data_IF_598423543654
#
_entry.id   IF_598423543654
#
_cell.length_a   1.000
_cell.length_b   1.000
_cell.length_c   1.000
_cell.angle_alpha   90.00
_cell.angle_beta   90.00
_cell.angle_gamma   90.00
#
_symmetry.space_group_name_H-M   'P 1'
#
loop_
_entity.id
_entity.type
_entity.pdbx_description
1 polymer ?
#
# COMPACT_ATOMS: atom_id res chain seq x y z
N UNK A 1 2.34 26.37 19.01
CA UNK A 1 3.53 24.75 18.74
C UNK A 1 3.67 24.27 17.48
N UNK A 2 4.60 23.85 16.82
CA UNK A 2 4.19 23.29 15.32
C UNK A 2 4.04 22.15 15.31
N UNK A 3 4.80 21.49 16.42
CA UNK A 3 4.19 19.56 17.23
C UNK A 3 3.22 19.66 17.09
N UNK A 4 2.58 19.99 17.75
CA UNK A 4 1.57 20.20 18.34
C UNK A 4 0.46 20.34 17.14
N UNK A 5 0.50 20.67 16.28
CA UNK A 5 -0.70 21.67 15.14
C UNK A 5 -0.72 19.97 13.97
N UNK A 6 0.58 19.59 14.00
CA UNK A 6 1.03 18.35 12.80
C UNK A 6 0.37 17.73 13.50
N UNK A 7 0.38 17.07 14.99
CA UNK A 7 -0.45 15.85 15.39
C UNK A 7 -2.00 16.33 15.94
N UNK A 8 -2.54 17.65 15.41
CA UNK A 8 -4.08 17.38 15.54
C UNK A 8 -4.36 16.99 17.21
N UNK A 9 -3.53 17.83 18.10
CA UNK A 9 -3.71 18.07 19.49
C UNK A 9 -3.73 16.52 20.29
N UNK A 10 -2.66 15.81 19.77
CA UNK A 10 -2.69 14.31 20.51
C UNK A 10 -0.76 14.82 21.01
N UNK A 11 -0.74 14.98 22.19
CA UNK A 11 0.53 15.12 22.79
C UNK A 11 0.96 13.85 22.67
N UNK A 12 2.56 13.55 21.68
CA UNK A 12 3.65 12.80 21.77
C UNK A 12 3.97 12.17 23.81
N UNK A 13 3.29 12.28 24.34
CA UNK A 13 3.52 11.82 25.62
C UNK A 13 3.31 10.51 25.81
N UNK A 14 2.41 9.89 24.76
CA UNK A 14 1.93 8.20 25.21
C UNK A 14 3.42 7.48 24.01
N UNK A 15 3.66 6.50 24.78
CA UNK A 15 4.75 5.66 23.81
C UNK A 15 3.78 4.77 23.02
N UNK A 16 2.76 4.96 23.33
CA UNK A 16 1.85 3.98 22.10
C UNK A 16 1.85 4.64 20.82
N UNK A 17 1.82 6.06 20.79
CA UNK A 17 1.40 6.66 19.73
C UNK A 17 2.68 6.80 18.90
N UNK A 18 4.30 6.67 20.11
CA UNK A 18 4.91 6.78 19.07
C UNK A 18 5.23 5.07 18.73
N UNK A 19 4.93 4.26 19.24
CA UNK A 19 5.31 3.04 18.55
C UNK A 19 4.32 2.49 17.56
N UNK A 20 3.19 2.86 17.46
CA UNK A 20 2.10 3.22 15.97
C UNK A 20 3.17 3.83 14.49
N UNK A 21 3.71 5.08 14.96
CA UNK A 21 4.26 5.51 13.75
C UNK A 21 5.58 4.76 13.35
N UNK A 22 6.69 4.27 14.02
CA UNK A 22 7.22 3.34 14.01
C UNK A 22 6.90 2.03 13.30
N UNK A 23 5.68 1.17 14.12
CA UNK A 23 5.40 0.63 13.25
C UNK A 23 5.13 0.63 11.54
N UNK A 24 4.70 1.80 11.23
CA UNK A 24 4.51 1.59 9.66
C UNK A 24 5.67 2.01 8.77
N UNK A 25 6.64 2.75 9.77
CA UNK A 25 8.42 2.99 9.44
C UNK A 25 9.09 1.92 8.88
N UNK A 26 9.04 1.07 9.57
CA UNK A 26 9.50 -0.44 10.01
C UNK A 26 8.81 -1.36 8.95
N UNK A 27 7.53 -1.60 8.61
CA UNK A 27 7.05 -2.08 7.69
C UNK A 27 6.74 -1.99 6.17
N UNK A 28 6.95 -0.70 5.96
CA UNK A 28 6.93 0.14 5.00
C UNK A 28 8.14 0.43 4.30
N UNK A 29 8.28 0.57 3.45
CA UNK A 29 9.51 1.71 2.08
C UNK A 29 8.56 2.85 1.86
N UNK A 30 9.02 4.25 2.42
CA UNK A 30 8.43 5.24 1.94
C UNK A 30 8.96 5.95 0.51
N UNK A 31 8.53 5.95 -0.62
CA UNK A 31 8.12 5.95 -2.01
C UNK A 31 8.37 7.39 -2.27
N UNK A 32 7.62 7.96 -1.72
CA UNK A 32 7.46 9.46 -1.48
C UNK A 32 8.69 10.19 -1.66
N UNK A 33 9.35 9.78 -0.14
CA UNK A 33 10.50 10.24 0.51
C UNK A 33 11.77 10.16 -0.71
N UNK A 34 11.82 9.09 -0.79
CA UNK A 34 12.31 8.39 -2.31
C UNK A 34 12.36 9.45 -3.28
N UNK A 35 11.75 9.80 -3.55
CA UNK A 35 10.85 10.39 -5.44
C UNK A 35 11.84 12.02 -4.74
N UNK A 36 11.37 12.16 -3.91
CA UNK A 36 11.76 13.97 -2.96
C UNK A 36 13.20 13.82 -2.87
N UNK A 37 14.37 12.84 -2.36
CA UNK A 37 15.20 12.63 -2.39
C UNK A 37 16.32 12.39 -3.71
N UNK A 38 15.25 12.24 -4.58
CA UNK A 38 16.04 12.15 -6.01
C UNK A 38 16.42 10.93 -6.18
N UNK A 39 15.84 9.86 -5.18
CA UNK A 39 16.45 8.71 -5.29
C UNK A 39 15.56 7.43 -6.10
N UNK A 40 14.91 7.81 -6.75
CA UNK A 40 14.28 6.53 -7.72
C UNK A 40 14.79 7.00 -9.00
N UNK A 41 14.79 6.11 -9.72
CA UNK A 41 15.14 5.97 -10.78
C UNK A 41 13.93 6.95 -12.24
N UNK A 42 14.26 7.28 -13.09
CA UNK A 42 13.17 8.04 -14.06
C UNK A 42 12.80 6.65 -14.56
N UNK A 43 11.24 7.24 -14.88
CA UNK A 43 10.80 5.89 -15.50
C UNK A 43 10.45 6.02 -17.08
N UNK A 44 10.46 5.61 -18.02
CA UNK A 44 10.58 5.55 -19.86
C UNK A 44 9.92 4.68 -20.39
N UNK A 45 8.93 5.75 -21.02
CA UNK A 45 7.98 4.63 -21.80
C UNK A 45 6.67 3.85 -20.73
N UNK A 46 6.37 4.22 -19.63
CA UNK A 46 4.94 3.80 -18.64
C UNK A 46 4.42 4.88 -18.64
N UNK A 47 4.05 5.92 -19.63
CA UNK A 47 3.33 6.50 -19.50
C UNK A 47 1.54 6.46 -19.60
N UNK A 48 1.79 5.40 -20.54
CA UNK A 48 -0.59 5.19 -20.35
C UNK A 48 -0.30 4.10 -18.91
N UNK A 49 0.40 3.45 -18.69
CA UNK A 49 0.36 2.17 -17.43
C UNK A 49 -0.09 3.06 -16.26
N UNK A 50 1.19 4.32 -15.99
CA UNK A 50 0.78 5.29 -14.74
C UNK A 50 -0.42 6.01 -14.96
N UNK A 51 -1.29 6.32 -16.17
CA UNK A 51 -2.24 7.24 -16.34
C UNK A 51 -3.20 6.66 -15.85
N UNK A 52 -3.13 5.09 -16.48
CA UNK A 52 -4.78 4.75 -16.13
C UNK A 52 -4.40 4.07 -14.45
N UNK A 53 -3.43 3.74 -13.77
CA UNK A 53 -3.79 3.72 -12.74
C UNK A 53 -4.01 4.85 -11.67
N UNK A 54 -3.53 5.99 -12.12
CA UNK A 54 -4.16 7.22 -12.12
C UNK A 54 -6.23 7.79 -11.85
N UNK A 55 -6.07 7.13 -13.24
CA UNK A 55 -7.55 7.10 -13.54
C UNK A 55 -8.08 6.23 -12.25
N UNK A 56 -7.52 5.00 -11.81
CA UNK A 56 -8.91 4.14 -11.09
C UNK A 56 -8.40 4.82 -9.77
N UNK A 57 -7.33 5.05 -9.14
CA UNK A 57 -6.91 5.97 -7.96
C UNK A 57 -8.04 6.88 -7.88
N UNK A 58 -8.25 8.13 -8.98
CA UNK A 58 -9.55 8.22 -8.86
C UNK A 58 -10.37 8.82 -8.91
N UNK A 59 -11.21 7.60 -9.03
CA UNK A 59 -12.58 6.91 -9.09
C UNK A 59 -13.25 6.77 -7.12
N UNK A 60 -14.02 7.10 -7.60
CA UNK A 60 -15.15 7.21 -6.11
C UNK A 60 -15.37 5.75 -5.21
N UNK A 61 -14.86 4.83 -6.47
CA UNK A 61 -15.57 2.95 -6.09
C UNK A 61 -14.25 2.40 -6.72
N UNK A 62 -14.41 1.11 -6.51
CA UNK A 62 -13.34 0.49 -7.16
C UNK A 62 -11.74 1.17 -7.18
N UNK A 63 -11.64 1.42 -6.60
CA UNK A 63 -10.34 2.48 -6.74
C UNK A 63 -8.91 2.02 -6.43
N UNK A 64 -9.20 0.78 -6.43
CA UNK A 64 -7.47 -0.05 -6.03
C UNK A 64 -7.32 -0.82 -7.06
N UNK A 65 -6.68 -0.28 -7.65
CA UNK A 65 -6.03 -1.06 -9.37
C UNK A 65 -4.91 -2.22 -8.68
N UNK A 66 -4.82 -3.12 -9.88
CA UNK A 66 -4.04 -4.04 -9.66
C UNK A 66 -3.35 -4.22 -10.92
N UNK A 67 -1.90 -4.53 -10.72
CA UNK A 67 -0.70 -4.50 -11.74
C UNK A 67 -0.65 -5.83 -11.89
N UNK A 68 -1.47 -6.63 -13.27
CA UNK A 68 -0.97 -7.79 -13.76
C UNK A 68 0.08 -7.69 -14.74
N UNK A 69 1.40 -8.63 -14.91
CA UNK A 69 2.24 -8.97 -15.75
C UNK A 69 3.15 -9.96 -15.00
N UNK A 70 3.87 -10.20 -16.02
CA UNK A 70 5.01 -11.36 -15.66
C UNK A 70 6.35 -10.69 -14.59
N UNK A 71 6.94 -11.73 -13.83
CA UNK A 71 7.70 -11.09 -13.03
C UNK A 71 8.91 -10.23 -14.07
N UNK A 72 9.44 -8.74 -13.51
CA UNK A 72 10.36 -8.36 -14.02
C UNK A 72 10.04 -7.47 -15.46
N UNK A 73 8.99 -7.41 -15.59
CA UNK A 73 7.94 -6.65 -16.83
C UNK A 73 7.56 -5.29 -16.13
N UNK A 74 8.21 -4.95 -14.71
CA UNK A 74 8.50 -3.27 -14.67
C UNK A 74 7.17 -2.76 -13.79
N UNK A 75 6.63 -3.80 -12.96
CA UNK A 75 5.34 -3.52 -12.16
C UNK A 75 5.78 -1.87 -11.12
N UNK A 76 6.39 -2.70 -10.21
CA UNK A 76 7.47 -1.44 -9.68
C UNK A 76 7.53 0.12 -10.14
N UNK A 77 8.17 -0.37 -11.45
CA UNK A 77 8.52 1.40 -11.95
C UNK A 77 7.39 1.69 -12.24
N UNK A 78 6.27 1.44 -12.40
CA UNK A 78 4.79 1.84 -12.53
C UNK A 78 4.34 3.09 -11.28
N UNK A 79 4.20 2.17 -10.20
CA UNK A 79 3.88 2.58 -8.92
C UNK A 79 5.22 3.76 -8.75
N UNK A 80 6.40 3.61 -8.77
CA UNK A 80 7.59 4.35 -8.56
C UNK A 80 7.53 5.95 -9.62
N UNK A 81 6.75 5.85 -10.91
CA UNK A 81 6.91 6.92 -12.21
C UNK A 81 5.50 7.50 -11.50
N UNK A 82 4.14 6.78 -10.66
CA UNK A 82 3.08 7.28 -9.91
C UNK A 82 4.01 8.43 -9.15
N UNK A 83 4.46 7.99 -7.81
CA UNK A 83 4.93 8.56 -6.63
C UNK A 83 5.75 10.05 -7.49
N UNK A 84 6.79 9.81 -8.72
CA UNK A 84 7.23 11.04 -9.11
C UNK A 84 6.67 12.20 -9.21
N UNK A 85 5.44 11.74 -10.27
CA UNK A 85 4.10 12.76 -10.89
C UNK A 85 3.36 13.64 -9.51
N UNK A 86 3.04 12.58 -8.42
CA UNK A 86 2.79 12.99 -6.82
C UNK A 86 3.15 14.28 -6.56
N UNK A 87 4.69 13.90 -6.66
CA UNK A 87 5.69 14.44 -5.81
C UNK A 87 6.08 15.93 -6.61
N UNK A 88 5.97 16.06 -7.98
CA UNK A 88 5.85 16.96 -9.23
C UNK A 88 4.29 17.71 -8.96
N UNK A 89 3.36 17.27 -8.52
CA UNK A 89 2.14 18.26 -8.66
C UNK A 89 1.71 17.97 -9.80
N UNK A 90 1.87 16.47 -10.29
CA UNK A 90 1.05 16.52 -11.90
C UNK A 90 0.19 15.02 -11.62
N UNK A 91 -1.07 15.08 -10.58
CA UNK A 91 -1.81 14.48 -10.35
C UNK A 91 -3.02 15.17 -10.30
N UNK A 92 -4.17 14.47 -10.37
CA UNK A 92 -5.71 15.41 -10.27
C UNK A 92 -5.82 15.40 -8.94
N UNK A 93 -6.60 16.49 -8.52
CA UNK A 93 -6.86 16.98 -6.74
C UNK A 93 -6.64 15.87 -6.24
N UNK A 94 -7.59 14.55 -6.23
CA UNK A 94 -8.12 13.34 -5.63
C UNK A 94 -6.02 12.95 -5.32
N UNK A 95 -5.28 13.29 -5.14
CA UNK A 95 -4.49 12.59 -5.11
C UNK A 95 -3.16 13.82 -4.97
N UNK A 96 -3.27 14.41 -4.75
CA UNK A 96 -2.51 15.41 -4.80
C UNK A 96 -2.01 15.64 -3.00
N UNK A 97 -0.94 15.69 -2.92
CA UNK A 97 0.08 15.48 -2.18
C UNK A 97 -0.31 14.12 -0.81
N UNK A 98 -0.51 12.76 -1.84
CA UNK A 98 -0.89 11.28 -1.29
C UNK A 98 0.67 11.40 -0.94
N UNK A 99 0.75 10.48 0.01
CA UNK A 99 1.87 9.70 0.14
C UNK A 99 1.67 8.14 -0.59
N UNK A 100 2.36 7.38 -1.02
CA UNK A 100 2.49 6.37 -1.88
C UNK A 100 4.21 5.64 -0.83
N UNK A 101 3.31 4.50 0.04
CA UNK A 101 4.25 3.43 0.59
C UNK A 101 4.22 2.02 0.19
N UNK A 102 5.65 1.19 0.19
CA UNK A 102 5.20 0.15 -0.11
C UNK A 102 5.81 -1.07 0.76
N UNK A 103 4.80 -1.71 0.62
CA UNK A 103 4.84 -2.73 2.20
C UNK A 103 5.66 -3.88 1.89
N UNK A 104 6.25 -4.26 2.63
CA UNK A 104 7.70 -4.89 2.95
C UNK A 104 6.85 -6.72 3.73
N UNK A 105 6.12 -7.49 3.22
CA UNK A 105 5.84 -8.32 3.62
C UNK A 105 6.50 -9.29 4.27
N UNK A 106 7.88 -9.22 3.83
CA UNK A 106 8.98 -9.90 4.27
C UNK A 106 9.04 -9.65 5.75
N UNK A 107 9.79 -8.04 6.08
CA UNK A 107 9.43 -8.08 7.48
C UNK A 107 8.13 -8.44 8.30
N UNK A 108 6.87 -7.91 7.53
CA UNK A 108 5.47 -8.14 8.46
C UNK A 108 5.87 -9.97 8.94
N UNK A 109 5.82 -10.65 7.90
CA UNK A 109 6.66 -11.97 8.57
C UNK A 109 7.48 -12.05 9.15
N UNK A 110 8.61 -12.05 8.91
CA UNK A 110 10.14 -12.41 9.89
C UNK A 110 9.83 -11.62 11.28
N UNK A 111 10.41 -12.57 11.95
CA UNK A 111 10.42 -12.97 13.23
C UNK A 111 9.16 -13.64 14.16
N UNK A 112 8.07 -13.65 13.34
CA UNK A 112 6.21 -14.00 13.46
C UNK A 112 6.26 -15.48 14.04
N UNK A 113 6.69 -15.64 15.31
CA UNK A 113 6.59 -17.21 15.91
C UNK A 113 4.92 -17.86 16.36
N UNK A 114 4.07 -16.94 16.14
CA UNK A 114 2.29 -16.84 16.38
C UNK A 114 1.63 -16.47 15.11
N UNK A 115 0.52 -16.54 15.10
CA UNK A 115 -0.27 -16.48 13.67
C UNK A 115 -0.43 -15.06 14.00
N UNK A 116 -1.36 -15.23 15.45
CA UNK A 116 -1.57 -13.56 15.40
C UNK A 116 -0.63 -12.29 15.93
N UNK A 117 0.85 -12.48 15.67
CA UNK A 117 1.57 -12.17 15.46
C UNK A 117 1.84 -11.03 14.15
N UNK A 118 1.57 -11.71 13.39
CA UNK A 118 1.60 -11.46 11.89
C UNK A 118 0.17 -10.83 11.38
N UNK A 119 -0.93 -10.96 12.01
CA UNK A 119 -1.91 -10.38 12.13
C UNK A 119 -2.12 -9.24 12.57
N UNK A 120 -1.59 -9.11 13.77
CA UNK A 120 -1.69 -7.98 14.80
C UNK A 120 -1.14 -7.00 13.79
N UNK A 121 0.58 -7.10 13.49
CA UNK A 121 1.40 -6.04 12.55
C UNK A 121 0.64 -5.41 11.29
N UNK A 122 -0.07 -6.61 10.69
CA UNK A 122 -0.66 -6.23 9.43
C UNK A 122 -2.02 -5.09 9.95
N UNK A 123 -3.03 -5.78 11.18
CA UNK A 123 -3.97 -5.00 11.56
C UNK A 123 -3.15 -3.06 12.04
N UNK A 124 -2.12 -3.13 12.55
CA UNK A 124 -1.55 -1.94 13.32
C UNK A 124 -0.78 -1.09 11.88
N UNK A 125 -0.41 -1.61 10.58
CA UNK A 125 0.25 -1.24 9.32
C UNK A 125 -1.42 -0.44 9.01
N UNK A 126 -2.85 -1.31 8.48
CA UNK A 126 -3.76 -0.48 7.67
C UNK A 126 -3.88 0.48 8.77
N UNK A 127 -4.32 0.29 10.04
CA UNK A 127 -5.10 1.61 11.15
C UNK A 127 -4.48 2.66 10.95
N UNK A 128 -2.60 2.99 10.94
CA UNK A 128 -1.90 4.07 10.75
C UNK A 128 -2.17 4.43 9.12
N UNK A 129 -2.41 3.40 8.25
CA UNK A 129 -2.34 3.50 7.13
C UNK A 129 -3.82 4.57 6.34
N UNK A 130 -4.52 4.14 7.18
CA UNK A 130 -6.09 4.95 7.37
C UNK A 130 -5.88 6.30 7.89
N UNK A 131 -5.28 6.69 9.08
CA UNK A 131 -4.72 7.76 9.71
C UNK A 131 -4.17 8.83 8.82
N UNK A 132 -2.97 8.03 8.09
CA UNK A 132 -2.10 9.14 6.95
C UNK A 132 -2.94 9.40 5.54
N UNK A 133 -3.73 8.99 5.32
CA UNK A 133 -4.13 8.12 3.80
C UNK A 133 -3.74 8.29 2.86
N UNK A 134 -2.33 7.59 3.13
CA UNK A 134 -1.25 7.45 2.22
C UNK A 134 -1.85 5.88 0.68
N UNK A 135 -0.98 5.95 -0.22
CA UNK A 135 -1.98 4.66 -1.05
C UNK A 135 -0.71 3.73 -0.50
N UNK A 136 -1.11 2.32 -0.40
CA UNK A 136 -0.32 1.33 -0.07
C UNK A 136 -0.03 0.46 -1.28
N UNK A 137 1.33 0.20 -1.72
CA UNK A 137 1.41 -0.47 -2.84
C UNK A 137 2.09 -2.02 -2.29
N UNK A 138 1.37 -2.63 -2.79
CA UNK A 138 1.96 -4.25 -1.94
C UNK A 138 2.36 -5.22 -3.46
N UNK A 139 3.55 -5.77 -3.50
CA UNK A 139 3.97 -6.22 -4.57
C UNK A 139 3.07 -7.90 -4.00
N UNK A 140 3.11 -8.61 -4.81
CA UNK A 140 2.65 -10.02 -5.24
C UNK A 140 1.25 -10.10 -4.10
N UNK A 141 0.67 -9.29 -4.00
CA UNK A 141 -0.50 -8.92 -3.46
C UNK A 141 -1.10 -10.46 -3.09
N UNK A 142 -1.00 -11.22 -4.16
CA UNK A 142 -1.25 -12.75 -4.27
C UNK A 142 -0.94 -13.51 -2.60
N UNK A 143 -0.28 -13.47 -2.03
CA UNK A 143 0.62 -13.82 -0.98
C UNK A 143 -0.26 -13.79 0.02
N UNK A 144 -0.83 -12.16 -0.22
CA UNK A 144 -1.44 -11.98 1.36
C UNK A 144 -3.44 -12.33 1.18
N UNK A 145 -3.78 -12.63 0.41
CA UNK A 145 -5.09 -12.99 -0.03
C UNK A 145 -5.58 -14.60 -1.05
N UNK A 146 -4.60 -15.65 -0.88
CA UNK A 146 -4.94 -17.00 -0.53
C UNK A 146 -3.38 -17.92 -0.89
N UNK A 147 -2.03 -16.87 -1.32
CA UNK A 147 -1.04 -18.11 -1.89
C UNK A 147 -0.61 -18.48 -0.89
N UNK A 148 -0.41 -18.00 0.35
CA UNK A 148 0.27 -17.99 1.36
C UNK A 148 0.50 -19.79 2.03
N UNK A 149 0.93 -19.53 3.09
CA UNK A 149 1.33 -20.88 4.26
C UNK A 149 -0.35 -20.98 4.54
N UNK A 150 -1.03 -22.42 4.50
CA UNK A 150 -2.10 -22.48 5.17
C UNK A 150 -2.57 -21.71 6.52
N UNK A 151 -3.21 -20.85 6.05
CA UNK A 151 -4.12 -19.97 7.54
C UNK A 151 -3.68 -18.30 7.81
N UNK A 152 -2.21 -18.00 7.33
CA UNK A 152 -1.76 -16.35 7.20
C UNK A 152 -2.74 -16.05 6.28
N UNK A 153 -2.61 -16.13 5.44
CA UNK A 153 -3.06 -15.16 4.00
C UNK A 153 -4.77 -15.86 3.96
N UNK A 154 -5.26 -16.01 4.25
CA UNK A 154 -7.13 -15.94 5.26
C UNK A 154 -7.02 -15.46 5.89
N UNK A 155 -6.52 -15.02 7.06
CA UNK A 155 -6.55 -14.26 7.99
C UNK A 155 -6.32 -12.38 7.45
N UNK A 156 -5.01 -12.44 6.56
CA UNK A 156 -4.93 -11.32 5.99
C UNK A 156 -6.20 -10.55 4.77
N UNK A 157 -6.69 -11.74 4.22
CA UNK A 157 -7.41 -11.10 3.69
C UNK A 157 -8.70 -11.09 3.99
N UNK A 158 -9.36 -11.04 4.99
CA UNK A 158 -9.82 -10.90 6.13
C UNK A 158 -9.38 -9.52 7.21
N UNK A 159 -8.68 -9.16 7.29
CA UNK A 159 -8.33 -7.52 7.51
C UNK A 159 -8.14 -6.64 6.51
N UNK A 160 -8.09 -6.83 5.30
CA UNK A 160 -7.91 -6.01 4.20
C UNK A 160 -9.54 -5.93 3.46
N UNK A 161 -10.35 -7.11 3.29
CA UNK A 161 -11.39 -6.88 2.52
C UNK A 161 -12.08 -5.81 3.53
N UNK A 162 -12.44 -5.63 4.77
CA UNK A 162 -13.47 -4.32 4.85
C UNK A 162 -13.05 -2.68 5.20
N UNK A 163 -11.65 -2.59 4.81
CA UNK A 163 -11.16 -1.37 4.96
C UNK A 163 -10.92 -1.27 3.73
N UNK A 164 -11.19 -2.22 2.61
CA UNK A 164 -11.08 -1.81 1.08
C UNK A 164 -12.47 -1.78 1.01
N UNK A 165 -13.43 -2.52 1.23
CA UNK A 165 -14.70 -2.19 0.93
C UNK A 165 -15.10 -1.11 1.24
N UNK A 166 -14.93 -0.38 2.37
CA UNK A 166 -15.25 0.75 2.85
C UNK A 166 -15.24 2.07 2.28
N UNK A 167 -13.73 1.88 1.45
CA UNK A 167 -12.87 2.79 0.89
C UNK A 167 -12.07 3.97 2.11
N UNK A 168 -12.00 3.47 3.22
CA UNK A 168 -10.89 3.58 3.92
C UNK A 168 -9.31 3.28 3.74
N UNK A 169 -8.94 2.96 3.12
CA UNK A 169 -8.02 2.53 2.36
C UNK A 169 -7.45 2.32 1.03
N UNK A 170 -6.72 2.95 0.13
CA UNK A 170 -6.50 2.62 -1.13
C UNK A 170 -5.06 1.93 -1.50
N UNK A 171 -5.01 0.87 -2.09
CA UNK A 171 -4.61 -0.27 -2.24
C UNK A 171 -3.84 -0.41 -3.61
N UNK A 172 -2.75 -0.55 -4.10
CA UNK A 172 -2.43 -0.79 -5.66
C UNK A 172 -1.44 -2.20 -5.43
N UNK A 173 -1.79 -2.83 -6.01
CA UNK A 173 -1.38 -4.27 -5.83
C UNK A 173 -0.85 -4.65 -7.16
N UNK A 174 0.28 -5.82 -6.75
CA UNK A 174 1.23 -6.14 -8.45
C UNK A 174 1.05 -7.69 -8.32
N UNK A 175 0.85 -7.99 -9.61
CA UNK A 175 0.57 -9.76 -8.97
C UNK A 175 0.80 -9.96 -11.00
N UNK A 176 1.07 -11.63 -10.74
CA UNK A 176 0.88 -12.24 -12.44
C UNK A 176 0.02 -12.50 -12.17
N UNK A 177 -0.57 -13.03 -13.82
CA UNK A 177 -1.91 -13.38 -14.44
C UNK A 177 -2.37 -14.63 -13.43
N UNK A 178 -1.75 -15.90 -13.48
CA UNK A 178 -2.10 -16.79 -12.98
C UNK A 178 -2.44 -16.71 -11.23
N UNK A 179 -1.40 -15.96 -11.07
CA UNK A 179 -1.98 -15.79 -9.47
C UNK A 179 -3.16 -14.94 -9.43
N UNK A 180 -3.31 -13.86 -10.24
CA UNK A 180 -4.87 -13.42 -10.56
C UNK A 180 -5.60 -13.73 -10.62
N UNK A 181 -5.69 -15.03 -11.35
CA UNK A 181 -7.10 -15.77 -11.48
C UNK A 181 -7.13 -17.24 -10.63
N UNK A 182 -6.26 -17.14 -9.51
CA UNK A 182 -6.29 -18.22 -8.90
C UNK A 182 -7.09 -17.87 -7.43
N UNK A 183 -5.96 -16.61 -7.02
CA UNK A 183 -6.42 -16.17 -5.66
C UNK A 183 -7.10 -14.65 -5.66
N UNK A 184 -7.47 -13.81 -6.59
CA UNK A 184 -8.24 -12.31 -6.67
C UNK A 184 -9.38 -12.89 -7.13
N UNK A 185 -9.25 -12.82 -8.41
CA UNK A 185 -10.55 -13.08 -9.52
C UNK A 185 -12.02 -13.85 -8.71
N UNK A 186 -11.37 -14.55 -8.28
CA UNK A 186 -12.47 -15.50 -7.68
C UNK A 186 -13.14 -15.37 -6.02
N UNK A 187 -12.25 -14.17 -5.98
CA UNK A 187 -12.94 -13.37 -4.58
C UNK A 187 -13.67 -12.35 -4.75
N UNK A 188 -15.08 -12.20 -5.02
CA UNK A 188 -15.83 -11.11 -6.01
C UNK A 188 -15.54 -9.73 -4.79
N UNK A 189 -14.97 -9.91 -3.61
CA UNK A 189 -14.82 -8.65 -2.47
C UNK A 189 -13.60 -8.28 -2.83
N UNK A 190 -12.29 -8.96 -3.64
CA UNK A 190 -11.06 -8.06 -4.26
C UNK A 190 -11.41 -7.55 -5.19
N UNK A 191 -12.03 -8.26 -6.32
CA UNK A 191 -11.99 -7.49 -7.61
C UNK A 191 -12.31 -5.73 -7.96
#
# INVERSE_FOLDING_TARGET
DTIKDIRGGQRVTDRKAESRYRTLEKYTRDLTQLAKEGKLDPVIGRDQEILRVIQILSRRTKNNPVLIGEAGVGKTAIVEGLTQRIVEGDVPAPLMNKRVLQLDVGSLVAGTMYRGQFEERLKRVIDELKASEAILFIDEVHMLVGAGAAGSSVDAANILKPALSRGELQVIGATTLDEYRKHIEKDGALE
#
